data_IF_193898458216
#
_entry.id   IF_193898458216
#
_cell.length_a   1.000
_cell.length_b   1.000
_cell.length_c   1.000
_cell.angle_alpha   90.00
_cell.angle_beta   90.00
_cell.angle_gamma   90.00
#
_symmetry.space_group_name_H-M   'P 1'
#
loop_
_entity.id
_entity.type
_entity.pdbx_description
1 polymer ?
#
# COMPACT_ATOMS: atom_id res chain seq x y z
N UNK A 1 -17.79 16.99 28.77
CA UNK A 1 -17.46 15.50 28.40
C UNK A 1 -18.24 15.48 27.13
N UNK A 2 -19.24 15.59 26.46
CA UNK A 2 -19.91 15.81 25.35
C UNK A 2 -18.37 15.97 24.41
N UNK A 3 -18.06 17.37 23.94
CA UNK A 3 -17.24 17.51 23.09
C UNK A 3 -15.80 16.32 22.96
N UNK A 4 -15.87 15.57 23.84
CA UNK A 4 -14.83 14.17 23.81
C UNK A 4 -15.53 13.69 23.30
N UNK A 5 -16.05 13.10 23.24
CA UNK A 5 -17.20 12.07 23.06
C UNK A 5 -17.48 12.15 21.34
N UNK A 6 -17.91 13.43 21.07
CA UNK A 6 -17.87 14.11 19.32
C UNK A 6 -16.69 13.89 18.51
N UNK A 7 -15.33 14.53 19.24
CA UNK A 7 -13.86 14.11 18.84
C UNK A 7 -13.45 12.74 18.38
N UNK A 8 -13.56 11.76 19.32
CA UNK A 8 -13.47 10.27 19.03
C UNK A 8 -14.92 9.85 17.77
N UNK A 9 -15.85 10.08 17.59
CA UNK A 9 -16.69 9.74 16.86
C UNK A 9 -15.97 9.99 15.33
N UNK A 10 -16.04 11.62 15.32
CA UNK A 10 -15.12 12.07 14.06
C UNK A 10 -13.54 11.42 13.38
N UNK A 11 -13.22 11.18 14.60
CA UNK A 11 -11.84 10.02 14.28
C UNK A 11 -12.01 9.18 13.95
N UNK A 12 -13.15 8.38 14.47
CA UNK A 12 -13.43 7.04 14.15
C UNK A 12 -13.72 7.03 12.61
N UNK A 13 -14.62 7.88 12.44
CA UNK A 13 -14.83 8.24 10.60
C UNK A 13 -14.03 8.02 9.60
N UNK A 14 -13.13 9.23 10.01
CA UNK A 14 -12.07 9.63 9.22
C UNK A 14 -11.20 8.11 9.05
N UNK A 15 -11.24 7.24 10.18
CA UNK A 15 -10.19 6.28 10.08
C UNK A 15 -10.75 5.28 9.10
N UNK A 16 -12.35 5.11 9.10
CA UNK A 16 -13.09 4.23 8.64
C UNK A 16 -13.43 4.41 7.06
N UNK A 17 -13.00 6.13 6.87
CA UNK A 17 -13.55 6.68 5.19
C UNK A 17 -11.77 6.46 4.34
N UNK A 18 -11.19 6.88 5.33
CA UNK A 18 -10.03 7.19 4.78
C UNK A 18 -8.71 6.47 4.47
N UNK A 19 -8.59 5.35 5.54
CA UNK A 19 -7.50 4.47 6.13
C UNK A 19 -7.05 4.06 4.77
N UNK A 20 -6.10 4.14 4.09
CA UNK A 20 -5.06 3.35 3.11
C UNK A 20 -5.64 1.46 3.11
N UNK A 21 -5.56 1.37 2.32
CA UNK A 21 -5.91 -0.35 2.15
C UNK A 21 -4.67 -1.08 2.09
N UNK A 22 -4.44 -1.84 2.51
CA UNK A 22 -3.00 -2.78 2.42
C UNK A 22 -3.49 -3.89 1.53
N UNK A 23 -4.56 -3.82 0.63
CA UNK A 23 -4.98 -4.76 0.10
C UNK A 23 -4.00 -4.97 -1.14
N UNK A 24 -3.91 -4.00 -2.00
CA UNK A 24 -3.51 -3.43 -3.27
C UNK A 24 -2.20 -4.03 -3.45
N UNK A 25 -1.24 -3.23 -2.42
CA UNK A 25 -0.21 -3.36 -2.53
C UNK A 25 0.02 -5.14 -2.17
N UNK A 26 -0.42 -5.78 -1.18
CA UNK A 26 -0.07 -7.31 -1.00
C UNK A 26 -0.57 -7.55 -2.06
N UNK A 27 -1.77 -8.06 -2.89
CA UNK A 27 -2.14 -8.08 -4.03
C UNK A 27 -1.19 -8.64 -5.12
N UNK A 28 -0.64 -7.37 -5.41
CA UNK A 28 0.20 -7.08 -6.30
C UNK A 28 1.39 -7.64 -6.24
N UNK A 29 1.80 -8.08 -4.86
CA UNK A 29 3.11 -8.50 -4.39
C UNK A 29 3.16 -10.01 -4.96
N UNK A 30 1.74 -10.12 -4.40
CA UNK A 30 1.53 -12.31 -4.62
C UNK A 30 1.82 -12.10 -6.51
N UNK A 31 0.83 -12.01 -6.65
CA UNK A 31 0.71 -11.86 -8.41
C UNK A 31 1.81 -11.94 -8.84
N UNK A 32 2.63 -10.63 -8.68
CA UNK A 32 3.96 -10.58 -9.61
C UNK A 32 5.16 -11.42 -8.79
N UNK A 33 4.79 -12.26 -7.26
CA UNK A 33 5.75 -13.22 -7.02
C UNK A 33 5.61 -14.46 -7.94
N UNK A 34 4.86 -14.98 -8.48
CA UNK A 34 4.89 -16.21 -9.13
C UNK A 34 5.74 -16.09 -10.18
N UNK A 35 6.09 -15.44 -11.25
CA UNK A 35 7.37 -15.51 -12.57
C UNK A 35 8.17 -15.62 -11.54
N UNK A 36 8.64 -15.30 -10.50
CA UNK A 36 9.96 -15.14 -9.71
C UNK A 36 10.18 -16.68 -9.23
N UNK A 37 9.48 -17.55 -8.92
CA UNK A 37 9.11 -18.47 -8.65
C UNK A 37 9.51 -19.51 -9.79
N UNK A 38 8.95 -19.21 -10.87
CA UNK A 38 9.43 -19.92 -12.09
C UNK A 38 10.40 -19.24 -12.50
N UNK A 39 11.13 -18.47 -12.71
CA UNK A 39 12.64 -18.09 -12.84
C UNK A 39 13.75 -19.04 -11.91
N UNK A 40 13.15 -19.04 -10.83
CA UNK A 40 14.02 -20.03 -9.71
C UNK A 40 14.09 -21.35 -10.07
N UNK A 41 13.13 -21.96 -10.83
CA UNK A 41 13.21 -23.20 -11.55
C UNK A 41 13.80 -23.09 -12.89
N UNK A 42 13.45 -22.21 -13.56
CA UNK A 42 14.24 -22.19 -14.59
C UNK A 42 15.97 -22.37 -14.71
N UNK A 43 15.87 -21.57 -13.51
CA UNK A 43 17.96 -21.64 -12.52
C UNK A 43 18.23 -22.85 -12.51
N UNK A 44 17.48 -23.08 -11.61
CA UNK A 44 17.60 -24.63 -11.07
C UNK A 44 18.20 -25.97 -11.72
N UNK A 45 16.70 -25.72 -13.12
CA UNK A 45 17.22 -27.00 -14.54
C UNK A 45 18.60 -26.03 -15.28
N UNK A 46 19.13 -25.41 -15.29
CA UNK A 46 20.35 -24.53 -16.34
C UNK A 46 19.59 -24.44 -17.55
N UNK A 47 18.26 -24.08 -17.76
CA UNK A 47 17.42 -23.23 -18.91
C UNK A 47 18.03 -22.31 -19.65
N UNK A 48 18.20 -23.16 -20.89
CA UNK A 48 18.49 -21.21 -21.37
C UNK A 48 17.46 -20.78 -21.64
N UNK A 49 16.13 -21.13 -21.26
CA UNK A 49 14.87 -19.74 -20.91
C UNK A 49 15.28 -19.24 -19.76
N UNK A 50 16.20 -18.94 -19.35
CA UNK A 50 16.88 -18.11 -18.12
C UNK A 50 16.45 -16.59 -18.75
N UNK A 51 17.05 -16.38 -19.78
CA UNK A 51 16.96 -15.12 -20.05
C UNK A 51 16.00 -14.24 -20.31
N UNK A 52 14.89 -15.03 -21.09
CA UNK A 52 13.71 -14.93 -21.34
C UNK A 52 12.53 -14.54 -19.84
N UNK A 53 12.81 -15.60 -18.99
CA UNK A 53 12.25 -15.70 -17.71
C UNK A 53 12.47 -14.31 -16.84
N UNK A 54 13.87 -13.70 -16.81
CA UNK A 54 14.58 -12.80 -15.89
C UNK A 54 13.89 -11.74 -16.89
N UNK A 55 13.73 -11.61 -17.96
CA UNK A 55 13.04 -10.60 -18.81
C UNK A 55 11.54 -10.37 -18.41
N UNK A 56 10.56 -11.08 -18.26
CA UNK A 56 9.71 -10.93 -17.78
C UNK A 56 9.18 -10.84 -16.22
N UNK A 57 9.95 -11.47 -15.08
CA UNK A 57 10.26 -11.16 -13.95
C UNK A 57 10.69 -9.66 -13.48
N UNK A 58 12.10 -9.32 -14.09
CA UNK A 58 12.25 -7.88 -13.96
C UNK A 58 11.34 -7.00 -13.75
N UNK A 59 10.71 -6.46 -14.75
CA UNK A 59 9.58 -5.15 -14.45
C UNK A 59 8.75 -5.39 -13.58
N UNK A 60 8.59 -7.00 -13.35
CA UNK A 60 7.52 -6.76 -11.84
C UNK A 60 7.89 -6.14 -10.85
N UNK A 61 9.22 -6.22 -10.05
CA UNK A 61 9.52 -5.41 -9.55
C UNK A 61 9.00 -3.90 -9.22
N UNK A 62 9.25 -3.42 -11.04
CA UNK A 62 8.97 -2.18 -10.71
C UNK A 62 7.51 -1.78 -9.98
N UNK A 63 6.65 -2.80 -10.84
CA UNK A 63 4.91 -2.30 -10.35
C UNK A 63 5.06 -2.99 -9.21
N UNK A 64 5.47 -3.68 -8.47
CA UNK A 64 5.26 -4.09 -6.90
C UNK A 64 5.61 -2.69 -6.36
N UNK A 65 7.43 -1.95 -6.54
CA UNK A 65 7.54 -0.76 -6.46
C UNK A 65 6.15 0.10 -6.31
N UNK A 66 6.12 0.67 -7.58
CA UNK A 66 4.89 1.33 -7.47
C UNK A 66 3.44 1.28 -6.84
N UNK A 67 3.31 -0.15 -6.30
CA UNK A 67 2.28 -0.25 -5.52
C UNK A 67 2.30 0.51 -4.25
N UNK A 68 3.51 -0.44 -3.78
CA UNK A 68 3.91 0.05 -2.04
C UNK A 68 4.37 1.64 -2.03
N UNK A 69 5.18 2.14 -3.19
CA UNK A 69 5.36 3.74 -2.85
C UNK A 69 3.48 4.76 -3.08
N UNK A 70 2.72 4.36 -3.80
CA UNK A 70 1.49 4.91 -4.02
C UNK A 70 0.94 4.66 -2.35
N UNK A 71 0.76 3.74 -2.04
CA UNK A 71 0.24 3.17 -0.79
C UNK A 71 1.10 3.90 0.55
N UNK A 72 2.53 4.11 0.28
CA UNK A 72 3.48 4.65 0.99
C UNK A 72 2.83 6.14 1.37
N UNK A 73 2.17 6.93 0.08
CA UNK A 73 2.18 8.34 -0.16
C UNK A 73 0.60 8.53 0.26
N UNK A 74 -0.27 7.93 -0.01
CA UNK A 74 -1.50 7.80 1.01
C UNK A 74 -1.31 7.66 2.44
N UNK A 75 -0.87 6.78 2.84
CA UNK A 75 -0.67 6.53 4.21
C UNK A 75 0.07 8.27 4.81
N UNK A 76 0.89 8.14 4.17
CA UNK A 76 1.90 9.45 4.69
C UNK A 76 0.63 10.97 4.80
N UNK A 77 -0.28 11.17 3.79
CA UNK A 77 -0.82 12.05 3.62
C UNK A 77 -2.30 11.82 4.80
N UNK A 78 -2.85 10.62 4.85
CA UNK A 78 -3.64 10.17 5.91
C UNK A 78 -3.22 10.78 7.31
N UNK A 79 -1.61 10.81 7.71
CA UNK A 79 -1.43 10.57 8.88
C UNK A 79 -1.52 12.31 9.00
N UNK A 80 -1.00 12.71 8.07
CA UNK A 80 -0.88 14.30 8.09
C UNK A 80 -1.98 15.01 8.39
N UNK A 81 -3.55 14.69 7.57
CA UNK A 81 -4.59 14.56 7.60
C UNK A 81 -5.61 14.46 9.79
N UNK A 82 -4.83 13.51 9.58
CA UNK A 82 -5.01 12.96 11.22
C UNK A 82 -4.61 14.01 12.35
N UNK A 83 -3.34 14.40 12.12
CA UNK A 83 -2.53 15.32 12.96
C UNK A 83 -2.86 16.61 12.55
N UNK A 84 -3.24 17.38 11.63
CA UNK A 84 -3.65 18.65 11.26
C UNK A 84 -5.31 18.77 12.05
N UNK A 85 -6.16 17.78 11.91
CA UNK A 85 -7.40 17.33 12.48
C UNK A 85 -7.31 17.82 14.42
N UNK A 86 -6.17 16.81 14.91
CA UNK A 86 -5.91 17.09 16.06
C UNK A 86 -5.56 18.19 16.73
N UNK A 87 -4.88 18.81 16.13
CA UNK A 87 -4.36 20.32 16.16
C UNK A 87 -5.21 21.56 16.13
N UNK A 88 -5.85 21.29 14.86
CA UNK A 88 -7.09 22.05 14.99
C UNK A 88 -8.54 21.52 14.47
N UNK A 89 -9.21 21.22 15.83
CA UNK A 89 -10.38 20.78 15.98
C UNK A 89 -11.52 21.85 15.34
N UNK A 90 -11.19 22.80 15.42
CA UNK A 90 -12.32 23.62 15.64
C UNK A 90 -12.31 24.34 14.19
N UNK A 91 -11.72 24.05 13.24
CA UNK A 91 -11.74 24.21 11.71
C UNK A 91 -12.45 23.25 11.12
N UNK A 92 -12.78 22.12 11.41
CA UNK A 92 -13.58 21.24 10.95
C UNK A 92 -14.99 21.21 11.31
N UNK A 93 -15.89 21.89 10.69
CA UNK A 93 -16.92 22.20 11.14
C UNK A 93 -18.15 21.06 10.02
N UNK A 94 -18.26 20.15 11.12
CA UNK A 94 -18.70 18.35 10.78
C UNK A 94 -20.26 19.04 11.71
#
# INVERSE_FOLDING_TARGET
>A
MKKIIEKDEAIRQIEKAYKPSLFDPIMATIVCSAPYGHLLLDIMENSERTLTSALISGPLLVVVGFFWTSYYYKLVEYKNEIRYYLENPSEFKW
#
